data_IF_838966883058
#
_entry.id   IF_838966883058
#
_cell.length_a   1.000
_cell.length_b   1.000
_cell.length_c   1.000
_cell.angle_alpha   90.00
_cell.angle_beta   90.00
_cell.angle_gamma   90.00
#
_symmetry.space_group_name_H-M   'P 1'
#
loop_
_entity.id
_entity.type
_entity.pdbx_description
1 polymer ?
#
# COMPACT_ATOMS: atom_id res chain seq x y z
N UNK A 1 -20.49 22.79 11.02
CA UNK A 1 -18.88 22.97 10.69
C UNK A 1 -17.95 22.31 10.52
N UNK A 2 -17.13 21.77 9.41
CA UNK A 2 -16.03 21.08 9.14
C UNK A 2 -14.97 21.44 9.86
N UNK A 3 -14.26 20.70 10.74
CA UNK A 3 -13.28 20.36 11.56
C UNK A 3 -12.07 20.25 10.38
N UNK A 4 -11.04 20.86 9.81
CA UNK A 4 -10.03 20.90 9.08
C UNK A 4 -8.76 20.48 10.31
N UNK A 5 -8.86 18.75 10.23
CA UNK A 5 -7.46 18.70 10.88
C UNK A 5 -6.43 18.96 10.16
N UNK A 6 -5.88 20.19 10.66
CA UNK A 6 -4.74 20.39 10.41
C UNK A 6 -3.25 19.46 10.25
N UNK A 7 -2.93 18.40 9.45
CA UNK A 7 -2.04 17.32 9.10
C UNK A 7 -0.75 18.31 9.24
N UNK A 8 0.10 18.04 10.41
CA UNK A 8 1.25 17.99 10.36
C UNK A 8 2.24 17.36 9.68
N UNK A 9 2.71 18.02 8.61
CA UNK A 9 3.89 17.30 7.73
C UNK A 9 4.56 17.38 7.74
N UNK A 10 5.56 16.46 8.74
CA UNK A 10 7.26 16.27 8.86
C UNK A 10 7.86 16.38 7.92
N UNK A 11 8.86 17.06 7.19
CA UNK A 11 10.11 16.85 6.08
C UNK A 11 10.77 15.69 6.96
N UNK A 12 11.17 14.35 6.71
CA UNK A 12 12.38 13.95 7.50
C UNK A 12 13.75 13.52 6.09
N UNK A 13 14.66 13.48 6.21
CA UNK A 13 16.23 13.50 5.39
C UNK A 13 16.42 12.47 5.87
N UNK A 14 16.20 11.28 5.16
CA UNK A 14 17.00 9.83 5.03
C UNK A 14 18.26 9.92 4.79
N UNK A 15 19.44 8.67 5.07
CA UNK A 15 20.66 8.49 5.18
C UNK A 15 21.13 8.87 3.35
N UNK A 16 20.55 9.12 2.44
CA UNK A 16 20.33 9.02 1.19
C UNK A 16 20.19 11.09 0.65
N UNK A 17 20.14 11.55 1.92
CA UNK A 17 19.75 12.90 1.26
C UNK A 17 18.21 13.37 0.50
N UNK A 18 17.51 12.02 0.53
CA UNK A 18 16.55 11.84 -0.32
C UNK A 18 15.29 12.47 1.12
N UNK A 19 14.24 13.38 0.81
CA UNK A 19 13.36 14.13 1.65
C UNK A 19 12.19 12.89 1.09
N UNK A 20 11.31 12.47 2.79
CA UNK A 20 10.05 11.72 2.49
C UNK A 20 9.31 12.52 3.47
N UNK A 21 7.39 12.66 2.93
CA UNK A 21 6.98 13.01 3.71
C UNK A 21 6.41 12.11 4.82
N UNK A 22 6.50 12.43 5.88
CA UNK A 22 5.97 11.49 7.51
C UNK A 22 5.19 11.98 8.11
N UNK A 23 3.97 10.96 8.31
CA UNK A 23 2.90 11.58 9.31
C UNK A 23 2.54 10.40 10.72
N UNK A 24 2.52 10.82 11.33
CA UNK A 24 2.75 10.15 12.94
C UNK A 24 3.57 9.07 12.38
N UNK A 25 4.76 9.03 12.29
CA UNK A 25 5.82 8.20 11.84
C UNK A 25 5.84 7.66 11.63
N UNK A 26 4.59 7.48 10.26
CA UNK A 26 4.69 6.68 8.87
C UNK A 26 5.30 7.36 7.86
N UNK A 27 6.06 6.65 6.79
CA UNK A 27 6.44 7.21 5.76
C UNK A 27 4.95 7.15 4.90
N UNK A 28 4.52 8.40 4.12
CA UNK A 28 3.83 8.61 3.18
C UNK A 28 3.71 8.84 1.62
N UNK A 29 5.22 9.32 2.11
CA UNK A 29 5.64 9.69 -0.09
C UNK A 29 7.39 9.95 0.42
N UNK A 30 7.46 9.37 -0.88
CA UNK A 30 9.06 9.35 -1.60
C UNK A 30 9.44 10.63 -1.65
N UNK A 31 10.70 10.92 -2.18
CA UNK A 31 11.06 12.22 -2.91
C UNK A 31 10.20 12.50 -3.83
N UNK A 32 9.89 14.04 -3.47
CA UNK A 32 9.01 15.20 -4.67
C UNK A 32 9.75 15.21 -6.00
N UNK A 33 10.97 15.65 -5.64
CA UNK A 33 11.59 16.32 -6.95
C UNK A 33 11.88 15.52 -7.99
N UNK A 34 11.44 14.50 -8.02
CA UNK A 34 11.21 13.83 -9.85
C UNK A 34 9.79 12.82 -9.58
N UNK A 35 9.82 12.71 -11.10
CA UNK A 35 8.79 12.04 -11.38
C UNK A 35 8.71 10.44 -11.10
N UNK A 36 8.88 9.64 -10.16
CA UNK A 36 8.80 8.74 -9.94
C UNK A 36 7.76 8.45 -8.50
N UNK A 37 6.91 7.11 -8.98
CA UNK A 37 6.09 7.01 -7.86
C UNK A 37 6.36 5.15 -7.79
N UNK A 38 4.97 4.61 -6.73
CA UNK A 38 5.12 3.20 -6.50
C UNK A 38 3.74 2.36 -6.77
N UNK A 39 3.66 1.40 -7.46
CA UNK A 39 2.58 0.81 -6.92
C UNK A 39 2.70 0.20 -5.46
N UNK A 40 1.85 -0.04 -4.48
CA UNK A 40 1.50 -1.20 -3.65
C UNK A 40 0.21 -1.98 -3.51
N UNK A 41 0.57 -3.00 -3.53
CA UNK A 41 -0.98 -3.99 -3.54
C UNK A 41 -0.98 -4.09 -2.30
N UNK A 42 -2.47 -4.26 -1.58
CA UNK A 42 -3.00 -4.70 -0.54
C UNK A 42 -3.51 -6.26 -0.30
N UNK A 43 -3.45 -6.79 0.36
CA UNK A 43 -4.02 -8.24 -0.12
C UNK A 43 -4.85 -8.90 1.03
N UNK A 44 -6.13 -9.64 1.83
CA UNK A 44 -6.40 -10.04 2.85
C UNK A 44 -7.37 -11.13 2.61
N UNK A 45 -8.60 -10.69 2.38
CA UNK A 45 -9.68 -12.21 2.23
C UNK A 45 -9.57 -12.19 1.01
N UNK A 46 -9.61 -11.50 0.18
CA UNK A 46 -9.84 -11.63 -1.59
C UNK A 46 -8.42 -11.56 -2.16
N UNK A 47 -7.87 -12.51 -3.46
CA UNK A 47 -7.12 -12.17 -3.97
C UNK A 47 -6.95 -12.41 -5.34
N UNK A 48 -8.42 -12.91 -5.99
CA UNK A 48 -8.96 -12.86 -7.22
C UNK A 48 -7.99 -12.26 -8.43
N UNK A 49 -7.37 -11.26 -8.23
CA UNK A 49 -7.06 -10.07 -9.19
C UNK A 49 -5.23 -10.88 -8.85
N UNK A 50 -4.78 -11.18 -8.08
CA UNK A 50 -3.23 -11.40 -7.74
C UNK A 50 -2.71 -12.21 -9.28
N UNK A 51 -3.31 -12.72 -9.58
CA UNK A 51 -2.53 -13.26 -11.06
C UNK A 51 -2.85 -12.54 -12.25
N UNK A 52 -3.96 -12.10 -12.08
CA UNK A 52 -3.65 -10.78 -13.21
C UNK A 52 -2.67 -9.55 -13.39
N UNK A 53 -2.69 -8.73 -11.79
CA UNK A 53 -2.08 -8.12 -11.21
C UNK A 53 -0.06 -8.57 -12.17
N UNK A 54 0.25 -9.87 -11.56
CA UNK A 54 1.60 -9.95 -11.85
C UNK A 54 1.98 -10.55 -13.18
N UNK A 55 0.79 -10.78 -13.67
CA UNK A 55 0.98 -11.11 -15.75
C UNK A 55 1.45 -9.40 -16.02
N UNK A 56 0.85 -8.48 -15.71
CA UNK A 56 0.46 -7.56 -16.26
C UNK A 56 1.58 -6.57 -16.26
N UNK A 57 2.42 -6.39 -14.74
CA UNK A 57 3.46 -5.48 -14.07
C UNK A 57 4.75 -6.31 -14.89
N UNK A 58 4.61 -7.83 -15.19
CA UNK A 58 5.50 -8.41 -16.13
C UNK A 58 5.93 -7.96 -17.27
N UNK A 59 4.71 -8.01 -17.77
CA UNK A 59 4.31 -7.38 -18.96
C UNK A 59 5.00 -6.14 -19.18
N UNK A 60 4.49 -5.46 -18.43
CA UNK A 60 4.50 -3.99 -18.48
C UNK A 60 6.00 -3.46 -18.07
N UNK A 61 6.77 -4.15 -17.02
CA UNK A 61 8.28 -4.05 -16.83
C UNK A 61 8.55 -3.38 -15.68
N UNK A 62 7.07 -3.26 -14.65
CA UNK A 62 6.69 -2.75 -13.96
C UNK A 62 7.20 -3.37 -12.18
N UNK A 63 7.76 -2.96 -11.40
CA UNK A 63 8.09 -3.56 -9.97
C UNK A 63 7.21 -2.85 -9.03
N UNK A 64 6.88 -3.21 -7.99
CA UNK A 64 5.98 -3.02 -7.28
C UNK A 64 5.90 -3.67 -5.62
N UNK A 65 5.68 -3.35 -5.06
CA UNK A 65 5.02 -3.60 -3.43
C UNK A 65 3.69 -4.57 -3.14
N UNK A 66 3.76 -5.52 -2.76
CA UNK A 66 2.84 -6.50 -2.34
C UNK A 66 2.46 -6.66 -0.73
N UNK A 67 1.77 -6.33 0.19
CA UNK A 67 1.87 -6.02 1.44
C UNK A 67 0.70 -7.13 1.89
N UNK A 68 0.62 -8.08 2.08
CA UNK A 68 -0.17 -9.17 2.57
C UNK A 68 -0.79 -9.73 4.59
N UNK A 69 -1.86 -10.11 4.53
CA UNK A 69 -2.01 -10.79 5.83
C UNK A 69 -1.17 -12.01 5.69
N UNK A 70 -1.21 -12.46 7.23
CA UNK A 70 -0.75 -13.63 7.72
C UNK A 70 -1.66 -14.76 6.64
N UNK A 71 -2.75 -14.50 6.92
CA UNK A 71 -3.98 -15.34 6.47
C UNK A 71 -4.21 -15.08 4.99
N UNK A 72 -3.81 -14.12 4.18
CA UNK A 72 -4.04 -14.69 2.73
C UNK A 72 -2.41 -15.15 2.55
N UNK A 73 -1.42 -14.91 3.00
CA UNK A 73 -0.16 -15.76 2.35
C UNK A 73 -0.20 -17.37 2.78
N UNK A 74 -1.35 -17.98 4.31
CA UNK A 74 -1.58 -18.95 4.00
C UNK A 74 -2.12 -20.08 3.44
N UNK A 75 -3.12 -19.31 2.23
CA UNK A 75 -3.97 -19.39 1.50
C UNK A 75 -3.06 -20.40 0.43
N UNK A 76 -3.24 -21.77 0.43
CA UNK A 76 -2.13 -22.66 -0.85
C UNK A 76 -2.63 -22.11 -2.36
N UNK A 77 -3.94 -21.95 -2.34
CA UNK A 77 -3.95 -21.47 -3.59
C UNK A 77 -3.76 -20.43 -4.44
N UNK A 78 -3.12 -19.06 -3.53
CA UNK A 78 -1.88 -18.07 -3.81
C UNK A 78 -0.90 -18.16 -3.64
N UNK A 79 -0.35 -19.15 -3.27
CA UNK A 79 1.26 -19.60 -2.82
C UNK A 79 2.10 -19.40 -4.07
N UNK A 80 1.77 -20.07 -4.95
CA UNK A 80 2.65 -20.34 -6.36
C UNK A 80 2.54 -19.11 -6.99
N UNK A 81 1.41 -18.23 -7.17
CA UNK A 81 1.92 -16.36 -7.27
C UNK A 81 2.33 -15.59 -6.62
N UNK A 82 2.14 -16.19 -5.16
CA UNK A 82 3.20 -14.74 -3.98
C UNK A 82 4.69 -15.41 -4.28
N UNK A 83 4.81 -16.89 -4.82
CA UNK A 83 6.29 -17.44 -5.02
C UNK A 83 6.58 -16.20 -6.32
N UNK A 84 5.81 -16.44 -7.53
CA UNK A 84 6.41 -15.60 -8.39
C UNK A 84 6.44 -14.32 -8.62
N UNK A 85 5.57 -13.76 -7.90
CA UNK A 85 6.15 -12.29 -7.57
C UNK A 85 7.05 -12.05 -6.59
N UNK A 86 7.81 -13.23 -6.03
CA UNK A 86 9.18 -13.12 -5.11
C UNK A 86 10.12 -12.99 -6.44
N UNK A 87 9.60 -14.36 -7.15
CA UNK A 87 10.87 -14.42 -8.11
C UNK A 87 11.16 -13.44 -9.47
N UNK A 88 10.12 -12.85 -9.57
CA UNK A 88 9.90 -11.70 -10.48
C UNK A 88 10.61 -10.55 -10.32
N UNK A 89 11.14 -10.70 -8.62
CA UNK A 89 11.75 -9.17 -8.09
C UNK A 89 10.93 -8.33 -7.17
N UNK A 90 9.65 -8.44 -6.92
CA UNK A 90 8.64 -7.70 -6.37
C UNK A 90 9.50 -7.58 -5.13
N UNK A 91 8.96 -6.21 -4.24
CA UNK A 91 8.55 -6.25 -2.47
C UNK A 91 7.47 -7.02 -1.99
N UNK A 92 8.05 -7.99 -0.97
CA UNK A 92 6.95 -8.97 -0.11
C UNK A 92 6.89 -8.33 1.24
N UNK A 93 6.10 -7.50 1.77
CA UNK A 93 6.15 -7.01 3.25
C UNK A 93 4.69 -7.68 3.78
N UNK A 94 4.71 -7.27 5.54
CA UNK A 94 4.02 -7.95 6.27
C UNK A 94 2.64 -6.56 5.80
N UNK A 95 1.35 -7.40 6.41
CA UNK A 95 0.11 -6.43 6.63
C UNK A 95 -0.91 -7.07 7.75
N UNK A 96 0.03 -7.18 8.66
CA UNK A 96 -0.61 -7.65 10.31
C UNK A 96 -1.29 -9.28 9.84
N UNK A 97 -1.56 -10.10 10.75
CA UNK A 97 -1.99 -11.61 10.37
C UNK A 97 -2.93 -11.60 10.15
N UNK A 98 -3.88 -10.95 11.06
CA UNK A 98 -5.41 -11.15 10.93
C UNK A 98 -6.60 -9.84 10.64
N UNK A 99 -5.43 -8.45 9.99
CA UNK A 99 -6.02 -7.58 9.72
C UNK A 99 -7.02 -6.54 10.84
N UNK A 100 -6.31 -6.57 12.30
CA UNK A 100 -7.03 -5.97 13.08
C UNK A 100 -7.00 -4.34 13.09
N UNK A 101 -8.01 -4.00 13.42
CA UNK A 101 -8.21 -2.56 13.59
C UNK A 101 -7.45 -1.86 14.62
N UNK A 102 -6.53 -0.75 14.61
CA UNK A 102 -5.76 -1.28 15.86
C UNK A 102 -6.26 0.13 16.48
N UNK A 103 -6.37 1.25 16.05
CA UNK A 103 -7.00 2.55 16.47
C UNK A 103 -8.66 3.23 16.20
N UNK A 104 -9.21 3.55 16.61
CA UNK A 104 -10.64 3.79 16.65
C UNK A 104 -11.00 4.73 14.90
N UNK A 105 -11.52 5.17 14.67
CA UNK A 105 -11.83 5.53 13.49
C UNK A 105 -12.09 7.07 13.75
N UNK A 106 -13.00 7.71 14.64
CA UNK A 106 -13.25 8.87 14.65
C UNK A 106 -12.42 9.58 15.82
N UNK A 107 -11.80 8.84 16.95
CA UNK A 107 -10.84 9.12 17.77
C UNK A 107 -9.28 8.32 17.46
N UNK A 108 -8.31 9.11 16.23
CA UNK A 108 -6.89 8.24 16.38
C UNK A 108 -6.51 8.03 16.83
N UNK A 109 -6.49 8.32 17.73
CA UNK A 109 -5.44 8.14 19.82
C UNK A 109 -5.75 7.14 20.28
N UNK A 110 -7.18 7.11 20.10
CA UNK A 110 -7.72 5.63 20.82
C UNK A 110 -7.88 4.12 20.21
N UNK A 111 -6.45 3.82 21.17
CA UNK A 111 -6.23 2.45 20.32
C UNK A 111 -7.47 1.24 20.95
N UNK A 112 -7.45 0.42 20.18
CA UNK A 112 -8.48 -0.61 20.04
C UNK A 112 -7.94 -2.11 20.31
N UNK A 113 -6.62 -2.20 20.39
CA UNK A 113 -5.31 -3.25 20.60
C UNK A 113 -4.11 -2.32 21.90
N UNK A 114 -4.54 -3.58 22.46
CA UNK A 114 -3.39 -3.81 23.46
C UNK A 114 -1.72 -3.81 22.71
N UNK A 115 -0.78 -3.06 23.22
CA UNK A 115 1.02 -3.90 22.46
C UNK A 115 0.88 -5.00 22.30
N UNK A 116 0.57 -6.03 23.11
CA UNK A 116 0.91 -7.19 23.07
C UNK A 116 -0.03 -7.49 21.73
N UNK A 117 -0.76 -7.44 21.24
CA UNK A 117 -1.44 -8.13 20.82
C UNK A 117 -1.25 -7.75 19.28
N UNK A 118 -1.27 -6.58 19.60
CA UNK A 118 -0.66 -5.72 18.23
C UNK A 118 0.69 -6.96 18.05
N UNK A 119 1.83 -6.34 18.94
CA UNK A 119 3.10 -7.60 18.63
C UNK A 119 2.76 -9.46 18.60
N UNK A 120 2.01 -9.48 18.74
CA UNK A 120 1.71 -11.03 18.25
C UNK A 120 0.83 -11.17 17.33
N UNK A 121 0.29 -10.33 16.31
CA UNK A 121 -0.18 -10.49 15.51
C UNK A 121 0.45 -10.36 14.56
N UNK A 122 1.20 -9.19 14.28
CA UNK A 122 2.47 -8.82 13.60
C UNK A 122 3.85 -9.69 13.43
N UNK A 123 3.62 -10.27 14.70
CA UNK A 123 5.32 -11.31 14.99
C UNK A 123 4.59 -12.69 14.08
N UNK A 124 3.25 -12.82 13.99
CA UNK A 124 2.84 -14.26 13.33
C UNK A 124 2.81 -14.12 11.75
N UNK A 125 2.52 -12.52 11.44
CA UNK A 125 2.28 -12.56 10.00
C UNK A 125 4.07 -13.09 9.67
N UNK A 126 5.24 -12.20 9.97
CA UNK A 126 6.23 -12.47 9.98
C UNK A 126 6.75 -14.02 9.72
N UNK A 127 6.38 -14.95 10.57
CA UNK A 127 6.65 -15.92 11.03
C UNK A 127 5.88 -16.69 10.06
N UNK A 128 4.86 -16.23 9.18
CA UNK A 128 4.30 -17.04 8.04
C UNK A 128 5.23 -16.76 7.01
N UNK A 129 5.68 -15.13 6.59
CA UNK A 129 6.50 -15.18 5.60
C UNK A 129 7.42 -16.04 5.66
N UNK A 130 8.40 -16.04 6.80
CA UNK A 130 9.97 -16.80 6.94
C UNK A 130 9.41 -18.37 6.50
N UNK A 131 7.93 -19.28 6.92
CA UNK A 131 7.77 -20.37 6.81
C UNK A 131 7.93 -20.34 5.44
N UNK A 132 7.35 -19.24 4.45
CA UNK A 132 7.13 -19.41 2.91
C UNK A 132 8.48 -19.15 2.09
N UNK A 133 9.56 -19.08 3.10
CA UNK A 133 11.02 -18.68 2.80
C UNK A 133 10.80 -17.54 2.16
N UNK A 134 9.82 -16.42 2.56
CA UNK A 134 9.96 -14.79 1.91
C UNK A 134 11.08 -14.11 2.28
N UNK A 135 11.49 -13.08 2.18
CA UNK A 135 12.67 -11.99 3.01
C UNK A 135 12.04 -11.52 4.18
N UNK A 136 12.50 -11.93 5.03
CA UNK A 136 12.46 -10.92 6.52
C UNK A 136 13.34 -10.12 7.57
N UNK A 137 13.96 -8.71 6.99
CA UNK A 137 15.12 -8.63 7.64
C UNK A 137 14.80 -7.37 8.46
N UNK A 138 15.62 -6.10 8.81
CA UNK A 138 15.74 -5.25 9.61
C UNK A 138 15.15 -4.34 8.66
N UNK A 139 14.11 -3.39 8.90
CA UNK A 139 13.80 -2.18 8.34
C UNK A 139 12.76 -2.53 7.30
N UNK A 140 11.93 -3.34 7.86
CA UNK A 140 11.35 -4.32 6.09
C UNK A 140 9.82 -3.01 6.16
N UNK A 141 9.36 -3.18 5.27
CA UNK A 141 8.66 -2.39 5.21
C UNK A 141 7.18 -2.45 5.60
N UNK A 142 5.91 -2.43 6.37
CA UNK A 142 4.83 -2.90 7.27
C UNK A 142 4.04 -1.75 7.10
N UNK A 143 2.86 -2.36 5.88
CA UNK A 143 1.57 -1.39 5.89
C UNK A 143 0.40 -1.89 7.15
N UNK A 144 -0.13 -0.51 7.74
CA UNK A 144 -1.18 -1.25 9.13
C UNK A 144 -2.35 -1.35 8.35
N UNK A 145 -3.16 -2.60 8.69
CA UNK A 145 -4.68 -2.29 8.02
C UNK A 145 -5.06 -1.47 7.98
N UNK A 146 -6.16 -1.29 7.55
CA UNK A 146 -6.75 -0.40 6.99
C UNK A 146 -6.65 0.77 6.70
N UNK A 147 -5.07 0.84 6.58
CA UNK A 147 -4.38 2.25 6.02
C UNK A 147 -3.96 2.86 7.10
N UNK A 148 -4.41 2.98 8.51
CA UNK A 148 -4.84 3.45 9.67
C UNK A 148 -4.35 3.22 10.60
N UNK A 149 -3.45 4.42 11.18
CA UNK A 149 -2.32 4.17 12.49
C UNK A 149 -2.15 5.37 13.21
N UNK A 150 -1.79 5.34 14.66
CA UNK A 150 -1.28 6.84 15.65
C UNK A 150 0.30 6.84 15.53
N UNK A 151 0.86 7.40 16.68
CA UNK A 151 1.95 7.53 17.32
C UNK A 151 2.61 6.25 18.06
N UNK A 152 1.44 5.81 18.47
CA UNK A 152 1.85 4.49 19.57
C UNK A 152 2.01 3.50 18.39
N UNK A 153 1.26 2.78 17.24
CA UNK A 153 1.59 2.29 16.53
C UNK A 153 2.46 2.21 15.31
N UNK A 154 3.17 3.29 15.20
CA UNK A 154 4.32 3.67 14.52
C UNK A 154 5.59 3.42 15.18
N UNK A 155 5.32 3.86 17.14
CA UNK A 155 6.37 3.44 17.82
C UNK A 155 6.49 1.70 18.10
N UNK A 156 5.59 1.76 18.05
CA UNK A 156 5.71 -0.07 18.66
C UNK A 156 6.10 -0.97 17.25
N UNK A 157 5.97 -0.55 15.59
CA UNK A 157 6.14 -1.28 14.44
C UNK A 157 7.78 -0.94 14.59
N UNK A 158 8.35 0.52 15.09
CA UNK A 158 10.19 0.22 15.13
C UNK A 158 10.35 -0.54 15.99
N UNK A 159 10.01 -0.91 17.07
CA UNK A 159 10.52 -1.75 18.20
C UNK A 159 10.37 -2.94 17.62
N UNK A 160 9.86 -3.54 16.54
CA UNK A 160 9.56 -4.46 15.93
C UNK A 160 10.81 -4.51 15.31
N UNK A 161 11.41 -3.61 14.58
CA UNK A 161 12.47 -3.45 13.88
C UNK A 161 12.13 -3.20 12.32
N UNK A 162 10.52 -2.59 12.30
CA UNK A 162 9.82 -2.21 10.97
C UNK A 162 9.85 -0.98 10.75
N UNK A 163 9.48 -0.83 9.60
CA UNK A 163 9.72 0.94 9.11
C UNK A 163 7.90 0.95 8.91
N UNK A 164 7.16 1.44 9.35
CA UNK A 164 5.78 2.08 8.62
C UNK A 164 5.55 2.83 7.88
N UNK A 165 4.62 2.39 6.91
CA UNK A 165 4.43 3.22 5.83
C UNK A 165 3.35 2.98 5.33
N UNK A 166 2.69 4.30 4.70
CA UNK A 166 0.99 3.97 4.14
C UNK A 166 0.99 4.79 2.46
N UNK A 167 -0.27 4.79 1.49
CA UNK A 167 -0.03 5.79 0.86
C UNK A 167 -0.36 6.64 0.89
N UNK A 168 0.49 7.38 -0.40
CA UNK A 168 -0.13 8.78 -0.45
C UNK A 168 -1.18 9.72 0.11
N UNK A 169 -1.59 10.43 0.90
CA UNK A 169 -2.70 10.97 1.60
C UNK A 169 -3.16 11.77 -0.09
N UNK A 170 -4.85 11.31 0.01
CA UNK A 170 -5.42 11.99 -1.40
C UNK A 170 -5.31 11.44 -2.56
N UNK A 171 -4.65 10.25 -2.71
CA UNK A 171 -4.58 9.14 -3.85
C UNK A 171 -6.05 8.37 -3.37
N UNK A 172 -6.46 8.17 -4.93
CA UNK A 172 -7.76 7.79 -4.68
C UNK A 172 -7.95 6.44 -5.56
N UNK A 173 -6.67 5.73 -5.70
CA UNK A 173 -6.77 4.34 -6.16
C UNK A 173 -7.07 3.28 -5.31
N UNK A 174 -6.75 4.00 -4.02
CA UNK A 174 -7.06 2.65 -3.12
C UNK A 174 -8.53 3.04 -2.43
N UNK A 175 -9.68 3.40 -3.12
CA UNK A 175 -10.99 3.53 -3.16
C UNK A 175 -11.79 2.51 -4.35
N UNK A 176 -10.74 1.16 -4.80
CA UNK A 176 -10.73 -0.08 -5.72
C UNK A 176 -11.68 -0.87 -5.22
N UNK A 177 -11.98 -0.96 -3.38
CA UNK A 177 -12.25 -1.73 -2.90
C UNK A 177 -13.77 -1.68 -2.35
N UNK A 178 -14.67 -0.10 -3.20
CA UNK A 178 -15.47 0.14 -2.99
C UNK A 178 -16.45 -0.58 -3.85
N UNK A 179 -17.95 -1.04 -3.29
CA UNK A 179 -18.56 -1.79 -4.54
C UNK A 179 -20.37 -1.00 -4.40
N UNK A 180 -21.13 -1.29 -5.58
CA UNK A 180 -22.29 -0.14 -5.82
C UNK A 180 -22.86 -0.03 -4.58
N UNK A 181 -23.71 -1.02 -3.94
CA UNK A 181 -24.10 -0.54 -2.41
C UNK A 181 -23.59 -0.15 -1.74
N UNK A 182 -22.45 0.25 -1.47
CA UNK A 182 -21.77 1.17 -0.80
C UNK A 182 -22.18 2.49 -0.80
N UNK A 183 -23.48 3.21 -1.79
CA UNK A 183 -23.66 3.67 -2.77
C UNK A 183 -22.50 5.18 -2.79
N UNK A 184 -22.44 6.83 -2.22
CA UNK A 184 -21.71 7.75 -2.61
C UNK A 184 -20.29 7.34 -2.45
N UNK A 185 -20.29 6.07 -0.99
CA UNK A 185 -18.36 5.95 -1.46
C UNK A 185 -18.17 5.23 -2.32
N UNK A 186 -18.88 4.36 -2.96
CA UNK A 186 -18.28 4.06 -4.54
C UNK A 186 -17.78 4.46 -5.59
N UNK A 187 -16.40 3.94 -6.09
CA UNK A 187 -15.69 4.33 -7.05
C UNK A 187 -15.93 3.46 -7.67
N UNK A 188 -16.22 3.51 -9.16
CA UNK A 188 -16.23 2.97 -10.23
C UNK A 188 -14.98 3.26 -11.19
N UNK A 189 -14.33 1.89 -11.04
CA UNK A 189 -12.63 1.53 -11.96
C UNK A 189 -13.06 2.97 -13.28
N UNK A 190 -13.27 3.22 -13.85
CA UNK A 190 -13.52 4.40 -15.02
C UNK A 190 -13.42 5.24 -14.06
N UNK A 191 -14.28 5.56 -13.20
CA UNK A 191 -14.27 7.12 -12.16
C UNK A 191 -12.75 7.41 -11.40
N UNK A 192 -11.79 6.31 -10.91
CA UNK A 192 -10.64 6.18 -10.34
C UNK A 192 -9.59 6.31 -11.62
N UNK A 193 -9.62 5.95 -13.10
CA UNK A 193 -8.90 6.11 -14.20
C UNK A 193 -9.01 7.36 -14.31
N UNK A 194 -10.25 7.99 -14.30
CA UNK A 194 -10.37 9.25 -14.90
C UNK A 194 -9.90 10.39 -13.97
N UNK A 195 -10.03 10.11 -12.75
CA UNK A 195 -9.68 10.92 -11.74
C UNK A 195 -7.63 11.04 -11.65
N UNK A 196 -7.34 10.13 -11.80
CA UNK A 196 -5.74 9.89 -12.13
C UNK A 196 -5.34 10.40 -13.45
N UNK A 197 -6.17 10.48 -14.42
CA UNK A 197 -6.02 11.38 -15.85
C UNK A 197 -6.07 12.90 -15.66
N UNK A 198 -7.09 13.10 -14.36
CA UNK A 198 -7.10 14.84 -14.47
C UNK A 198 -6.19 15.43 -13.33
N UNK A 199 -5.87 14.31 -12.68
CA UNK A 199 -4.49 14.47 -11.71
C UNK A 199 -3.16 14.83 -12.23
N UNK A 200 -3.04 14.08 -13.30
CA UNK A 200 -1.89 14.51 -14.62
C UNK A 200 -1.98 15.31 -15.15
N UNK A 201 -3.07 15.66 -16.00
CA UNK A 201 -3.09 17.26 -16.39
C UNK A 201 -3.35 18.49 -15.29
N UNK A 202 -3.80 18.07 -14.21
CA UNK A 202 -4.26 19.72 -13.93
C UNK A 202 -2.96 19.69 -12.69
N UNK A 203 -2.37 18.86 -12.22
CA UNK A 203 -1.16 19.18 -10.72
C UNK A 203 -0.15 17.81 -10.98
N UNK A 204 0.28 17.21 -12.13
CA UNK A 204 1.46 15.95 -12.04
C UNK A 204 2.10 16.00 -11.13
N UNK A 205 2.64 17.10 -10.42
CA UNK A 205 3.50 16.97 -8.81
C UNK A 205 2.97 16.46 -7.94
N UNK A 206 1.87 16.03 -7.98
CA UNK A 206 0.70 15.47 -6.62
C UNK A 206 1.25 13.87 -7.15
N UNK A 207 1.72 13.57 -7.83
CA UNK A 207 2.32 12.31 -8.31
C UNK A 207 3.67 12.34 -7.67
N UNK A 208 4.48 13.22 -7.77
CA UNK A 208 5.89 13.04 -7.42
C UNK A 208 6.44 12.36 -6.34
N UNK A 209 6.79 11.14 -5.87
CA UNK A 209 6.87 10.72 -4.89
C UNK A 209 5.68 9.48 -4.73
N UNK A 210 4.57 9.60 -4.86
CA UNK A 210 3.69 8.92 -4.87
C UNK A 210 3.84 7.79 -4.56
N UNK A 211 2.68 6.93 -3.35
CA UNK A 211 2.48 5.44 -3.07
C UNK A 211 1.18 5.45 -3.44
N UNK A 212 1.00 4.53 -4.51
CA UNK A 212 -0.71 4.75 -5.13
C UNK A 212 -0.78 3.08 -4.54
N UNK A 213 -2.25 2.92 -3.73
CA UNK A 213 -2.30 1.19 -2.99
C UNK A 213 -3.48 1.22 -4.05
N UNK A 214 -3.35 -0.75 -4.03
CA UNK A 214 -4.69 -0.81 -5.38
C UNK A 214 -4.74 -2.44 -4.59
N UNK A 215 -6.04 -3.29 -4.14
CA UNK A 215 -6.15 -4.30 -3.79
C UNK A 215 -5.98 -5.41 -4.96
N UNK A 216 -5.29 -6.27 -3.86
CA UNK A 216 -4.77 -7.79 -4.99
C UNK A 216 -6.54 -8.29 -5.37
N UNK A 217 -7.74 -8.17 -4.37
CA UNK A 217 -8.70 -8.91 -4.70
C UNK A 217 -9.60 -7.33 -4.29
N UNK A 218 -10.96 -7.99 -4.53
CA UNK A 218 -11.74 -7.21 -3.35
C UNK A 218 -13.15 -8.07 -3.83
N UNK A 219 -14.10 -7.19 -2.88
CA UNK A 219 -15.22 -7.85 -2.94
C UNK A 219 -16.16 -8.31 -3.93
N UNK A 220 -16.45 -9.45 -4.47
CA UNK A 220 -17.43 -10.31 -5.02
C UNK A 220 -18.52 -9.61 -5.92
N UNK A 221 -19.32 -8.15 -4.58
CA UNK A 221 -20.37 -7.51 -5.64
C UNK A 221 -19.79 -6.51 -6.15
N UNK A 222 -18.15 -5.92 -6.28
CA UNK A 222 -17.24 -5.29 -7.66
C UNK A 222 -17.09 -6.46 -8.38
N UNK A 223 -18.15 -5.61 -9.47
CA UNK A 223 -17.94 -6.27 -11.04
C UNK A 223 -16.72 -5.67 -12.06
N UNK A 224 -16.54 -4.21 -11.54
CA UNK A 224 -15.59 -3.58 -12.43
C UNK A 224 -13.85 -3.31 -11.78
N UNK A 225 -13.98 -4.64 -11.90
CA UNK A 225 -12.18 -4.81 -11.45
C UNK A 225 -10.99 -3.37 -11.08
N UNK A 226 -10.46 -2.88 -10.70
CA UNK A 226 -9.60 -1.65 -10.98
C UNK A 226 -8.33 -2.53 -11.62
N UNK A 227 -8.10 -3.16 -11.09
CA UNK A 227 -6.80 -4.43 -11.53
C UNK A 227 -6.39 -4.51 -12.80
N UNK A 228 -7.79 -4.68 -13.51
CA UNK A 228 -8.13 -4.53 -14.92
C UNK A 228 -8.18 -3.63 -15.91
N UNK A 229 -7.65 -2.65 -15.18
CA UNK A 229 -7.00 -0.97 -15.93
C UNK A 229 -5.47 -1.41 -15.45
N UNK A 230 -4.84 -1.70 -14.80
CA UNK A 230 -3.24 -1.57 -14.95
C UNK A 230 -2.51 -1.20 -15.81
N UNK A 231 -2.95 -2.30 -17.17
CA UNK A 231 -2.16 -1.84 -18.17
C UNK A 231 -2.40 -0.37 -19.22
N UNK A 232 -3.67 -0.02 -19.09
CA UNK A 232 -3.81 1.33 -19.32
C UNK A 232 -3.03 2.22 -18.68
N UNK A 233 -3.57 2.30 -17.18
CA UNK A 233 -3.34 3.13 -16.25
C UNK A 233 -1.46 2.95 -16.12
N UNK A 234 -0.52 2.26 -16.31
CA UNK A 234 0.78 1.83 -16.49
C UNK A 234 1.11 2.82 -17.46
N UNK A 235 0.51 2.68 -18.85
CA UNK A 235 0.99 2.98 -20.29
C UNK A 235 0.49 4.45 -19.99
N UNK A 236 -0.51 5.23 -19.47
CA UNK A 236 -1.02 6.13 -19.48
C UNK A 236 0.11 7.40 -18.32
N UNK A 237 0.66 6.94 -17.43
CA UNK A 237 1.99 7.41 -16.41
C UNK A 237 2.75 7.26 -17.28
N UNK A 238 3.22 5.89 -17.73
CA UNK A 238 4.58 6.27 -18.53
C UNK A 238 4.77 7.40 -19.47
N UNK A 239 4.01 7.23 -20.54
CA UNK A 239 3.60 8.46 -21.55
C UNK A 239 3.69 9.84 -20.98
N UNK A 240 3.46 9.95 -19.73
CA UNK A 240 3.50 10.95 -18.95
C UNK A 240 4.65 11.69 -18.66
N UNK A 241 5.80 10.43 -18.45
CA UNK A 241 7.18 10.67 -18.22
C UNK A 241 7.11 10.36 -16.67
N UNK A 242 6.41 9.29 -16.07
CA UNK A 242 6.30 9.09 -14.54
C UNK A 242 7.16 7.52 -14.57
N UNK A 243 8.20 6.75 -13.83
CA UNK A 243 8.83 6.21 -13.76
C UNK A 243 8.42 5.38 -12.37
N UNK A 244 8.16 4.06 -12.25
CA UNK A 244 7.51 3.14 -11.50
C UNK A 244 8.95 2.96 -11.15
N UNK A 245 9.01 2.83 -9.67
CA UNK A 245 10.07 2.28 -8.56
C UNK A 245 9.67 0.97 -7.82
N UNK A 246 9.99 0.56 -7.67
CA UNK A 246 9.75 -0.35 -6.08
C UNK A 246 9.70 0.16 -5.18
N UNK A 247 9.12 -0.31 -4.07
CA UNK A 247 8.84 0.56 -3.30
C UNK A 247 9.89 0.91 -2.19
N UNK A 248 10.73 -0.22 -1.55
CA UNK A 248 11.98 0.16 -1.21
C UNK A 248 12.54 1.03 -1.95
N UNK A 249 13.02 1.22 -3.22
CA UNK A 249 13.66 2.06 -3.97
C UNK A 249 13.33 3.45 -3.94
N UNK A 250 12.17 3.39 -4.43
CA UNK A 250 11.38 4.70 -4.05
C UNK A 250 11.32 5.14 -2.50
N UNK A 251 11.23 4.71 -1.45
CA UNK A 251 11.88 4.95 0.02
C UNK A 251 13.30 4.81 0.34
N UNK A 252 14.43 4.80 -0.23
CA UNK A 252 15.90 5.30 -0.35
C UNK A 252 16.52 4.35 0.09
N UNK A 253 15.61 2.74 0.13
CA UNK A 253 16.55 1.72 0.19
C UNK A 253 17.71 0.56 -0.70
#
# INVERSE_FOLDING_TARGET
>A
MVAALLFFCLLSKGQTGKTFTVVQGAIVRGDTAQKQLAFVFTGDEFGEGLSAIANTLQAEKVKAGFFFTGRFFRNSDLQPVIKALQQQGHYLGPHSDNHLLYNDWTKRDSLLVSRDSFSVDLSRNLATMRSLSLPVHRDHLFIPPYEWWNDSIAAWTETKGLRLFSFTPGMRTAADYTYPEMGPSYKSSEWLVNWLKEVVASSPQKLNGAILLIHAGTDPRRKDKFYDRLTEIIQFLKNNGFVFRRIDELLGK
#
